data_IF_835266111523
#
_entry.id   IF_835266111523
#
_cell.length_a   1.000
_cell.length_b   1.000
_cell.length_c   1.000
_cell.angle_alpha   90.00
_cell.angle_beta   90.00
_cell.angle_gamma   90.00
#
_symmetry.space_group_name_H-M   'P 1'
#
loop_
_entity.id
_entity.type
_entity.pdbx_description
1 polymer ?
#
# COMPACT_ATOMS: atom_id res chain seq x y z
N UNK A 1 0.94 -33.59 -9.22
CA UNK A 1 1.26 -33.22 -7.92
C UNK A 1 -0.28 -32.78 -7.17
N UNK A 2 -1.25 -33.68 -6.17
CA UNK A 2 -1.99 -33.27 -5.66
C UNK A 2 -2.10 -32.74 -4.06
N UNK A 3 -2.62 -31.09 -4.37
CA UNK A 3 -2.34 -30.25 -2.83
C UNK A 3 -3.39 -30.23 -2.81
N UNK A 4 -3.84 -30.62 -1.53
CA UNK A 4 -4.75 -30.73 -0.41
C UNK A 4 -4.86 -28.82 0.51
N UNK A 5 -5.96 -28.41 0.59
CA UNK A 5 -6.51 -26.95 1.32
C UNK A 5 -6.45 -27.74 2.77
N UNK A 6 -5.13 -27.29 3.50
CA UNK A 6 -5.34 -27.38 5.11
C UNK A 6 -6.50 -26.94 5.67
N UNK A 7 -7.24 -25.66 5.33
CA UNK A 7 -8.33 -25.05 5.97
C UNK A 7 -9.65 -25.31 5.31
N UNK A 8 -9.49 -26.19 4.29
CA UNK A 8 -11.11 -26.74 3.79
C UNK A 8 -11.13 -28.18 3.30
N UNK A 9 -10.32 -28.94 2.97
CA UNK A 9 -10.10 -30.33 2.55
C UNK A 9 -9.93 -30.42 0.91
N UNK A 10 -10.31 -28.96 0.17
CA UNK A 10 -10.63 -29.15 -1.59
C UNK A 10 -9.04 -30.33 -1.62
N UNK A 11 -9.28 -30.52 -2.60
CA UNK A 11 -8.15 -30.97 -3.51
C UNK A 11 -8.00 -30.56 -4.59
N UNK A 12 -6.84 -29.85 -5.42
CA UNK A 12 -6.55 -29.26 -6.56
C UNK A 12 -5.43 -30.00 -7.27
N UNK A 13 -5.32 -30.43 -8.76
CA UNK A 13 -3.66 -30.76 -9.01
C UNK A 13 -3.59 -29.22 -9.29
N UNK A 14 -1.75 -29.26 -9.03
CA UNK A 14 -1.17 -28.02 -9.57
C UNK A 14 -1.44 -27.52 -10.70
N UNK A 15 -1.79 -28.43 -11.39
CA UNK A 15 -1.37 -28.09 -13.32
C UNK A 15 -3.43 -27.03 -13.37
N UNK A 16 -4.53 -28.10 -12.73
CA UNK A 16 -5.72 -27.34 -12.98
C UNK A 16 -5.41 -25.83 -12.59
N UNK A 17 -4.98 -25.31 -11.22
CA UNK A 17 -4.42 -24.41 -10.69
C UNK A 17 -3.45 -23.51 -11.55
N UNK A 18 -2.91 -23.96 -12.24
CA UNK A 18 -1.83 -23.10 -13.27
C UNK A 18 -2.78 -22.60 -14.14
N UNK A 19 -3.84 -23.78 -15.05
CA UNK A 19 -4.69 -23.33 -16.16
C UNK A 19 -5.79 -22.61 -15.94
N UNK A 20 -6.72 -22.68 -14.45
CA UNK A 20 -7.24 -21.40 -13.89
C UNK A 20 -6.39 -20.05 -14.33
N UNK A 21 -7.30 -19.32 -15.21
CA UNK A 21 -6.95 -17.70 -15.62
C UNK A 21 -7.24 -16.88 -14.52
N UNK A 22 -8.14 -16.79 -13.24
CA UNK A 22 -8.50 -16.66 -11.70
C UNK A 22 -7.80 -16.59 -11.08
N UNK A 23 -6.72 -18.13 -11.10
CA UNK A 23 -5.87 -18.99 -10.04
C UNK A 23 -4.74 -17.72 -10.41
N UNK A 24 -4.12 -18.28 -11.50
CA UNK A 24 -2.90 -17.16 -12.26
C UNK A 24 -2.88 -15.79 -11.76
N UNK A 25 -4.15 -14.92 -11.85
CA UNK A 25 -4.47 -13.53 -11.09
C UNK A 25 -3.94 -13.23 -9.90
N UNK A 26 -4.83 -14.57 -9.07
CA UNK A 26 -4.59 -14.45 -7.49
C UNK A 26 -3.17 -14.77 -6.98
N UNK A 27 -2.30 -15.38 -7.98
CA UNK A 27 -1.17 -15.47 -7.52
C UNK A 27 -0.42 -14.58 -8.07
N UNK A 28 -0.75 -13.85 -9.11
CA UNK A 28 -0.42 -12.03 -9.46
C UNK A 28 -0.20 -11.06 -8.16
N UNK A 29 -1.38 -11.35 -7.97
CA UNK A 29 -1.94 -10.08 -6.34
C UNK A 29 -1.08 -10.53 -5.53
N UNK A 30 -0.61 -11.73 -5.05
CA UNK A 30 0.01 -11.83 -3.83
C UNK A 30 1.57 -11.21 -4.06
N UNK A 31 1.85 -11.20 -5.25
CA UNK A 31 3.35 -10.48 -5.18
C UNK A 31 3.30 -9.21 -5.32
N UNK A 32 1.98 -8.48 -5.27
CA UNK A 32 1.89 -6.69 -5.60
C UNK A 32 1.73 -6.86 -4.17
N UNK A 33 1.63 -7.53 -2.75
CA UNK A 33 1.39 -7.29 -1.73
C UNK A 33 2.77 -7.34 -0.82
N UNK A 34 3.15 -6.48 0.07
CA UNK A 34 4.03 -6.30 0.63
C UNK A 34 3.90 -7.90 1.58
N UNK A 35 5.63 -8.24 1.88
CA UNK A 35 5.25 -9.65 2.31
C UNK A 35 5.22 -9.81 3.62
N UNK A 36 4.53 -8.75 4.14
CA UNK A 36 4.16 -9.27 5.55
C UNK A 36 2.62 -9.03 5.46
N UNK A 37 2.21 -8.53 4.79
CA UNK A 37 0.54 -8.34 4.68
C UNK A 37 0.20 -10.16 3.71
N UNK A 38 0.39 -10.22 2.44
CA UNK A 38 0.67 -11.37 1.86
C UNK A 38 0.36 -12.15 2.75
N UNK A 39 1.32 -12.69 3.83
CA UNK A 39 1.48 -14.13 4.49
C UNK A 39 -0.03 -14.06 5.04
N UNK A 40 -1.12 -13.08 5.54
CA UNK A 40 -2.04 -12.69 6.17
C UNK A 40 -3.10 -13.18 5.42
N UNK A 41 -3.07 -13.11 3.95
CA UNK A 41 -4.22 -13.13 3.06
C UNK A 41 -4.78 -14.44 2.94
N UNK A 42 -4.05 -15.62 2.93
CA UNK A 42 -4.79 -16.76 2.69
C UNK A 42 -5.46 -16.82 4.53
N UNK A 43 -5.21 -16.96 5.36
CA UNK A 43 -6.46 -17.15 6.50
C UNK A 43 -7.41 -15.42 6.58
N UNK A 44 -6.87 -14.57 5.95
CA UNK A 44 -8.09 -13.15 5.46
C UNK A 44 -9.00 -13.86 4.36
N UNK A 45 -8.70 -14.56 3.46
CA UNK A 45 -9.98 -14.85 2.27
C UNK A 45 -10.59 -16.05 2.73
N UNK A 46 -10.44 -17.31 3.96
CA UNK A 46 -10.49 -18.08 4.87
C UNK A 46 -12.59 -17.86 5.45
N UNK A 47 -12.25 -16.23 5.42
CA UNK A 47 -13.23 -15.40 6.65
C UNK A 47 -14.70 -15.32 5.29
N UNK A 48 -14.15 -15.42 4.02
CA UNK A 48 -15.13 -14.62 2.81
C UNK A 48 -15.94 -16.35 2.29
N UNK A 49 -15.58 -17.60 2.80
CA UNK A 49 -15.38 -18.93 2.35
C UNK A 49 -17.12 -18.95 3.21
N UNK A 50 -17.92 -19.80 2.10
CA UNK A 50 -19.26 -19.95 2.48
C UNK A 50 -19.29 -21.50 3.02
N UNK A 51 -19.88 -21.52 4.43
CA UNK A 51 -19.86 -22.75 5.38
C UNK A 51 -19.97 -24.17 4.38
N UNK A 52 -20.54 -24.40 3.05
CA UNK A 52 -20.70 -25.80 2.30
C UNK A 52 -19.68 -26.04 1.10
N UNK A 53 -19.30 -24.73 0.45
CA UNK A 53 -18.37 -24.74 -0.54
C UNK A 53 -17.17 -24.03 -0.06
N UNK A 54 -16.19 -24.20 -1.47
CA UNK A 54 -14.58 -23.72 -1.60
C UNK A 54 -15.50 -22.27 -2.13
N UNK A 55 -14.45 -21.76 -1.45
CA UNK A 55 -14.09 -19.90 -2.06
C UNK A 55 -13.85 -20.32 -3.35
N UNK A 56 -14.34 -19.64 -4.37
CA UNK A 56 -14.17 -20.03 -6.30
C UNK A 56 -12.93 -18.76 -6.25
N UNK A 57 -11.96 -19.31 -7.30
CA UNK A 57 -11.26 -18.13 -7.42
C UNK A 57 -11.43 -16.73 -8.24
N UNK A 58 -12.35 -16.68 -8.67
CA UNK A 58 -12.94 -15.26 -9.26
C UNK A 58 -13.48 -14.39 -8.22
N UNK A 59 -14.22 -14.82 -7.34
CA UNK A 59 -14.07 -14.44 -5.87
C UNK A 59 -13.15 -13.88 -5.17
N UNK A 60 -12.04 -14.96 -5.05
CA UNK A 60 -10.86 -14.58 -4.22
C UNK A 60 -9.96 -13.67 -4.98
N UNK A 61 -10.15 -13.32 -6.70
CA UNK A 61 -9.70 -12.21 -7.24
C UNK A 61 -10.28 -11.38 -6.73
N UNK A 62 -11.81 -11.07 -6.74
CA UNK A 62 -12.19 -9.54 -6.29
C UNK A 62 -11.83 -9.06 -5.08
N UNK A 63 -11.81 -10.20 -4.14
CA UNK A 63 -11.37 -9.69 -2.80
C UNK A 63 -9.83 -9.01 -3.09
N UNK A 64 -8.67 -9.95 -3.54
CA UNK A 64 -7.58 -9.38 -3.54
C UNK A 64 -7.22 -8.39 -4.53
N UNK A 65 -7.92 -7.57 -5.42
CA UNK A 65 -7.65 -7.09 -6.36
C UNK A 65 -8.21 -5.58 -5.70
N UNK A 66 -9.41 -5.79 -4.37
CA UNK A 66 -9.83 -4.79 -3.64
C UNK A 66 -8.54 -4.64 -2.36
N UNK A 67 -8.00 -5.76 -1.87
CA UNK A 67 -7.63 -5.27 -0.98
C UNK A 67 -5.71 -4.58 -1.34
N UNK A 68 -5.49 -4.83 -2.57
CA UNK A 68 -4.42 -4.83 -3.20
C UNK A 68 -4.53 -2.93 -3.36
N UNK A 69 -5.57 -2.56 -3.63
CA UNK A 69 -5.71 -1.31 -4.04
C UNK A 69 -5.72 -0.52 -3.00
N UNK A 70 -6.57 -0.99 -1.61
CA UNK A 70 -6.27 -0.22 -0.27
C UNK A 70 -4.83 -0.26 0.09
N UNK A 71 -4.32 -1.27 0.02
CA UNK A 71 -3.14 -1.30 0.57
C UNK A 71 -2.23 -0.73 0.04
N UNK A 72 -2.08 -0.41 -1.61
CA UNK A 72 -1.21 0.55 -1.97
C UNK A 72 -1.80 1.91 -2.26
N UNK A 73 -3.03 2.28 -2.34
CA UNK A 73 -3.30 3.39 -2.96
C UNK A 73 -4.35 3.93 -1.34
N UNK A 74 -4.69 3.40 -0.34
CA UNK A 74 -5.28 3.71 0.66
C UNK A 74 -7.00 3.95 -0.02
N UNK A 75 -7.70 3.85 0.90
CA UNK A 75 -8.94 3.49 0.82
C UNK A 75 -9.49 4.74 1.81
N UNK A 76 -11.00 5.42 1.28
CA UNK A 76 -11.72 6.54 1.67
C UNK A 76 -12.21 6.05 3.07
N UNK A 77 -12.69 6.28 4.38
CA UNK A 77 -14.13 6.39 5.21
C UNK A 77 -14.21 7.40 6.35
N UNK A 78 -15.21 7.04 5.91
CA UNK A 78 -16.18 8.52 7.31
C UNK A 78 -15.55 9.95 6.12
N UNK A 79 -15.38 9.80 4.96
CA UNK A 79 -14.92 11.02 4.46
C UNK A 79 -13.26 11.17 4.41
N UNK A 80 -12.57 11.06 5.26
CA UNK A 80 -11.34 10.90 5.39
C UNK A 80 -10.72 9.80 4.73
N UNK A 81 -9.31 9.82 4.04
CA UNK A 81 -8.32 9.11 3.60
C UNK A 81 -7.65 8.57 4.14
N UNK A 82 -7.27 7.01 4.65
CA UNK A 82 -6.57 6.38 5.39
C UNK A 82 -5.44 5.38 4.17
N UNK A 83 -4.51 5.72 4.20
CA UNK A 83 -3.52 5.26 3.93
C UNK A 83 -2.60 4.89 5.28
N UNK A 84 -2.28 3.07 5.79
CA UNK A 84 -1.67 2.96 6.62
C UNK A 84 -0.21 2.40 6.06
N UNK A 85 0.76 1.74 6.81
CA UNK A 85 2.26 1.17 6.50
C UNK A 85 1.88 -0.37 6.51
N UNK A 86 2.63 -1.11 6.35
CA UNK A 86 2.78 -2.48 5.83
C UNK A 86 2.23 -3.41 7.56
N UNK A 87 3.14 -2.84 8.44
CA UNK A 87 2.79 -3.63 9.77
C UNK A 87 1.34 -3.10 10.33
N UNK A 88 0.93 -1.97 10.07
CA UNK A 88 -0.59 -1.65 10.66
C UNK A 88 -1.35 -2.70 9.45
N UNK A 89 -1.07 -2.89 8.43
CA UNK A 89 -2.08 -3.87 7.83
C UNK A 89 -1.57 -5.23 8.48
N UNK A 90 -0.66 -5.67 8.73
CA UNK A 90 -0.45 -7.18 9.07
C UNK A 90 -0.88 -6.82 10.51
N UNK A 91 -0.93 -6.00 11.54
CA UNK A 91 -2.01 -6.35 12.36
C UNK A 91 -3.00 -6.31 12.43
N UNK A 92 -3.57 -5.41 11.80
CA UNK A 92 -4.88 -5.62 11.33
C UNK A 92 -5.53 -7.05 10.72
N UNK A 93 -4.55 -7.60 9.70
CA UNK A 93 -5.56 -8.62 9.28
C UNK A 93 -4.84 -9.89 10.15
N UNK A 94 -4.09 -10.07 11.18
CA UNK A 94 -3.97 -10.48 12.03
C UNK A 94 -4.98 -10.68 13.36
N UNK A 95 -5.49 -9.48 13.96
CA UNK A 95 -6.73 -9.15 14.36
C UNK A 95 -7.75 -9.38 14.24
N UNK A 96 -8.16 -9.41 12.46
CA UNK A 96 -9.50 -9.60 12.16
C UNK A 96 -9.53 -10.79 11.96
N UNK A 97 -8.64 -11.95 11.56
CA UNK A 97 -8.47 -13.65 11.61
C UNK A 97 -8.59 -13.93 12.88
N UNK A 98 -8.04 -13.56 13.95
CA UNK A 98 -8.25 -13.91 15.11
C UNK A 98 -9.76 -13.78 16.17
N UNK A 99 -9.98 -13.41 15.43
CA UNK A 99 -11.76 -12.96 15.83
C UNK A 99 -12.62 -14.03 15.06
N UNK A 100 -13.37 -14.35 16.49
CA UNK A 100 -14.87 -15.12 16.39
C UNK A 100 -15.76 -13.92 15.16
N UNK A 101 -15.35 -13.88 13.96
CA UNK A 101 -16.79 -13.41 12.90
C UNK A 101 -17.64 -14.31 12.35
N UNK A 102 -19.08 -13.92 12.37
CA UNK A 102 -19.94 -14.08 11.53
C UNK A 102 -19.66 -14.19 10.00
N UNK A 103 -19.28 -15.58 9.74
CA UNK A 103 -18.65 -16.19 8.24
C UNK A 103 -19.93 -16.52 7.54
N UNK A 104 -19.90 -16.01 5.89
CA UNK A 104 -19.10 -15.61 5.56
C UNK A 104 -19.05 -14.00 5.84
N UNK A 105 -17.87 -13.36 5.68
CA UNK A 105 -17.67 -11.62 5.22
C UNK A 105 -17.96 -11.12 3.72
N UNK A 106 -18.65 -10.44 4.09
CA UNK A 106 -19.10 -9.90 2.56
C UNK A 106 -18.22 -8.53 1.76
N UNK A 107 -17.68 -8.16 2.32
CA UNK A 107 -16.89 -6.86 2.62
C UNK A 107 -15.58 -6.84 3.14
N UNK A 108 -14.80 -5.68 3.20
CA UNK A 108 -13.82 -4.97 3.59
C UNK A 108 -14.14 -4.16 5.00
N UNK A 109 -15.07 -3.86 4.95
CA UNK A 109 -15.83 -3.27 5.83
C UNK A 109 -15.50 -2.86 7.32
N UNK A 110 -15.28 -4.39 7.68
CA UNK A 110 -14.66 -4.27 9.25
C UNK A 110 -12.98 -4.71 9.63
N UNK A 111 -12.54 -4.95 8.10
CA UNK A 111 -11.14 -4.96 7.84
C UNK A 111 -10.92 -2.80 8.25
N UNK A 112 -11.21 -2.58 7.40
CA UNK A 112 -11.40 -1.22 7.19
C UNK A 112 -10.98 -0.42 8.46
N UNK A 113 -12.11 -0.71 9.48
CA UNK A 113 -12.55 -0.01 10.52
C UNK A 113 -11.13 -0.34 11.51
N UNK A 114 -10.39 -1.88 11.62
CA UNK A 114 -9.47 -2.07 12.72
C UNK A 114 -8.46 -1.50 12.17
N UNK A 115 -8.04 -1.28 10.86
CA UNK A 115 -7.22 -0.82 10.06
C UNK A 115 -6.82 1.14 10.68
N UNK A 116 -7.98 1.80 10.63
CA UNK A 116 -8.15 3.09 11.02
C UNK A 116 -7.86 3.08 12.32
N UNK A 117 -8.33 2.02 13.62
CA UNK A 117 -8.15 2.37 14.38
C UNK A 117 -6.39 1.66 14.97
N UNK A 118 -6.56 1.27 14.26
CA UNK A 118 -4.89 0.52 14.40
C UNK A 118 -3.67 1.88 14.17
N UNK A 119 -4.27 2.60 12.61
CA UNK A 119 -3.32 3.76 12.61
C UNK A 119 -3.49 4.62 13.27
N UNK A 120 -4.64 5.06 14.06
CA UNK A 120 -4.53 6.17 14.81
C UNK A 120 -3.67 6.01 16.04
N UNK A 121 -3.70 4.98 16.64
CA UNK A 121 -3.10 4.37 17.84
C UNK A 121 -1.51 4.11 17.28
N UNK A 122 -1.07 3.84 16.08
CA UNK A 122 0.15 3.88 15.63
C UNK A 122 0.62 5.66 15.38
N UNK A 123 0.02 6.38 15.00
CA UNK A 123 0.52 7.62 14.98
C UNK A 123 0.52 8.33 16.26
N UNK A 124 0.22 7.85 17.30
CA UNK A 124 -0.72 8.75 18.19
C UNK A 124 0.94 8.19 19.18
N UNK A 125 1.26 7.03 19.25
CA UNK A 125 2.55 6.48 19.82
C UNK A 125 3.60 6.80 19.21
N UNK A 126 3.76 7.26 18.11
CA UNK A 126 4.44 7.80 17.40
C UNK A 126 4.73 9.29 17.81
N UNK A 127 3.86 9.86 17.51
CA UNK A 127 4.09 11.43 18.14
C UNK A 127 4.61 11.35 19.74
N UNK A 128 3.93 10.21 20.82
CA UNK A 128 4.42 10.59 22.29
C UNK A 128 5.99 10.23 22.11
N UNK A 129 6.26 8.89 21.38
CA UNK A 129 7.47 8.83 21.05
C UNK A 129 8.43 10.38 20.96
N UNK A 130 8.37 10.64 20.44
CA UNK A 130 8.85 12.00 19.74
C UNK A 130 8.76 12.82 20.35
N UNK A 131 7.87 13.13 21.11
CA UNK A 131 8.21 14.39 22.19
C UNK A 131 8.49 13.74 23.48
N UNK A 132 9.04 12.42 23.65
CA UNK A 132 9.58 12.00 25.41
C UNK A 132 11.30 12.09 24.08
N UNK A 133 11.48 11.71 23.29
CA UNK A 133 13.01 11.57 22.80
C UNK A 133 13.60 13.25 22.73
N UNK A 134 12.55 14.75 22.36
CA UNK A 134 12.46 15.77 22.28
C UNK A 134 12.80 16.08 23.24
N UNK A 135 12.41 15.59 24.96
CA UNK A 135 12.31 16.02 26.25
C UNK A 135 13.41 15.60 27.18
N UNK A 136 13.95 14.35 25.88
CA UNK A 136 15.32 13.73 26.92
C UNK A 136 16.69 14.56 26.15
N UNK A 137 16.39 15.32 25.21
CA UNK A 137 17.05 15.92 24.69
C UNK A 137 18.11 15.03 23.19
N UNK A 138 17.54 14.07 22.74
CA UNK A 138 17.68 13.38 21.87
C UNK A 138 16.98 14.18 20.73
N UNK A 139 17.37 14.93 19.83
CA UNK A 139 16.98 15.36 18.73
C UNK A 139 16.78 13.97 17.66
N UNK A 140 15.80 13.55 17.52
CA UNK A 140 16.02 12.69 16.62
C UNK A 140 16.45 13.29 14.99
N UNK A 141 16.79 12.52 14.51
CA UNK A 141 17.47 12.79 13.30
C UNK A 141 16.09 13.05 12.25
N UNK A 142 15.73 14.46 12.19
CA UNK A 142 14.59 14.07 10.74
C UNK A 142 15.12 13.45 9.90
N UNK A 143 14.32 12.35 9.85
CA UNK A 143 14.63 11.22 8.55
C UNK A 143 14.46 11.98 7.36
N UNK A 144 15.47 12.19 6.23
CA UNK A 144 15.11 13.17 4.95
C UNK A 144 13.81 12.42 4.26
N UNK A 145 12.88 13.33 4.64
CA UNK A 145 11.57 13.04 3.86
C UNK A 145 12.35 13.01 2.33
N UNK A 146 12.27 12.06 2.01
CA UNK A 146 12.60 11.80 0.37
C UNK A 146 11.58 12.55 -0.53
N UNK A 147 11.86 13.75 -0.45
CA UNK A 147 11.48 14.44 -1.44
C UNK A 147 11.63 13.43 -2.66
N UNK A 148 10.78 13.31 -3.66
CA UNK A 148 11.25 13.32 -4.90
C UNK A 148 12.10 13.87 -5.62
N UNK A 149 13.17 12.87 -5.95
CA UNK A 149 14.66 13.40 -6.82
C UNK A 149 13.98 14.75 -7.71
N UNK A 150 14.37 15.88 -7.15
CA UNK A 150 13.75 17.23 -8.43
C UNK A 150 14.50 16.63 -9.57
N UNK A 151 12.86 16.66 -10.78
CA UNK A 151 13.24 16.52 -12.00
C UNK A 151 14.03 17.52 -12.26
N UNK A 152 14.91 16.87 -12.91
CA UNK A 152 16.53 17.02 -13.72
C UNK A 152 16.13 18.74 -14.79
N UNK A 153 14.60 18.48 -15.01
CA UNK A 153 14.28 19.93 -15.94
C UNK A 153 14.39 20.57 -15.31
N UNK A 154 13.51 20.58 -14.25
CA UNK A 154 12.64 21.36 -13.25
C UNK A 154 14.45 22.15 -12.18
N UNK A 155 15.75 21.57 -12.28
CA UNK A 155 16.33 21.77 -11.49
C UNK A 155 17.35 22.84 -12.54
N UNK A 156 17.32 22.85 -13.89
CA UNK A 156 18.06 23.52 -14.60
C UNK A 156 17.41 24.61 -14.87
N UNK A 157 16.25 24.74 -15.09
CA UNK A 157 15.70 25.60 -15.08
C UNK A 157 15.18 26.65 -14.12
N UNK A 158 15.02 26.55 -12.80
CA UNK A 158 15.67 26.76 -11.35
C UNK A 158 16.89 27.52 -11.05
N UNK A 159 18.11 27.02 -12.04
CA UNK A 159 19.24 27.35 -12.75
C UNK A 159 19.22 28.97 -13.41
N UNK A 160 18.50 28.40 -14.38
CA UNK A 160 18.64 29.86 -15.44
C UNK A 160 17.65 31.01 -14.30
N UNK A 161 16.74 30.90 -13.90
CA UNK A 161 16.00 31.54 -13.29
C UNK A 161 16.99 32.47 -11.69
N UNK A 162 17.57 31.65 -11.23
CA UNK A 162 18.29 32.06 -10.38
C UNK A 162 19.61 32.72 -11.21
N UNK A 163 20.04 32.58 -11.89
CA UNK A 163 21.12 33.88 -12.64
C UNK A 163 20.22 34.89 -13.09
N UNK A 164 19.19 34.69 -13.61
CA UNK A 164 18.59 36.24 -14.05
C UNK A 164 18.04 36.93 -12.84
N UNK A 165 17.94 35.86 -11.68
CA UNK A 165 17.53 37.05 -10.46
C UNK A 165 18.81 37.90 -10.30
N UNK A 166 20.25 37.05 -9.99
CA UNK A 166 21.57 38.39 -9.77
C UNK A 166 22.21 38.68 -10.92
N UNK A 167 21.39 39.19 -11.80
CA UNK A 167 21.62 40.23 -13.04
C UNK A 167 22.62 39.42 -13.69
N UNK A 168 22.78 37.91 -13.75
CA UNK A 168 23.87 37.70 -14.82
C UNK A 168 23.19 37.68 -16.29
N UNK A 169 22.52 37.18 -16.57
CA UNK A 169 21.98 37.13 -17.96
C UNK A 169 20.63 38.31 -18.39
N UNK A 170 20.17 38.18 -19.49
CA UNK A 170 19.01 39.29 -19.76
C UNK A 170 17.60 38.67 -20.14
N UNK A 171 16.50 38.92 -20.17
CA UNK A 171 15.25 38.56 -20.36
C UNK A 171 15.38 37.40 -21.79
N UNK A 172 15.81 38.14 -22.69
CA UNK A 172 16.45 37.52 -23.92
C UNK A 172 16.46 35.96 -23.65
N UNK A 173 17.77 35.90 -23.10
CA UNK A 173 19.05 34.66 -23.12
C UNK A 173 18.05 33.92 -21.81
N UNK A 174 17.18 33.86 -20.91
CA UNK A 174 16.94 33.74 -19.87
C UNK A 174 15.55 32.68 -21.06
N UNK A 175 14.84 33.46 -21.30
CA UNK A 175 13.48 32.60 -22.37
C UNK A 175 14.70 31.39 -23.05
N UNK A 176 15.12 31.86 -23.83
CA UNK A 176 16.28 31.27 -24.70
C UNK A 176 16.31 29.90 -23.87
N UNK A 177 17.25 30.09 -23.03
CA UNK A 177 17.91 28.58 -22.33
C UNK A 177 16.40 28.05 -21.78
N UNK A 178 16.03 28.31 -20.78
CA UNK A 178 14.46 27.52 -20.70
C UNK A 178 13.89 27.08 -22.00
N UNK A 179 13.86 27.73 -23.46
CA UNK A 179 13.49 26.78 -24.29
C UNK A 179 13.99 25.74 -24.94
N UNK A 180 15.37 26.02 -24.50
CA UNK A 180 16.00 24.72 -25.60
C UNK A 180 16.37 23.50 -24.18
N UNK A 181 16.44 23.90 -22.73
CA UNK A 181 15.89 22.46 -22.23
C UNK A 181 14.56 21.96 -21.90
N UNK A 182 13.76 22.52 -22.21
CA UNK A 182 12.47 21.97 -22.77
C UNK A 182 12.51 20.93 -24.12
N UNK A 183 13.33 21.72 -25.00
CA UNK A 183 13.34 21.39 -26.30
C UNK A 183 14.28 19.82 -26.34
N UNK A 184 15.08 19.52 -25.34
CA UNK A 184 15.91 18.40 -25.22
C UNK A 184 15.63 17.44 -24.00
N UNK A 185 14.68 17.31 -23.34
CA UNK A 185 13.78 16.82 -22.11
C UNK A 185 12.81 16.01 -23.08
#
# INVERSE_FOLDING_TARGET
MKLTCPACGAQASLQAMTEDAAARRVAALFGELPPLVARQVPAYLALFRPAKTGLRWTRSETILTELVGMVRNGFKRQGRRCKAAADVWQAALQEVCSRDLRRPLKSHGYLMEVVVGLAEQYSAAAEERYHQDVQAGHRPAREPQSSPAPDPVQQAIDGVLHRFSIGGMTAEQRDQEIEEIRRVS
#
